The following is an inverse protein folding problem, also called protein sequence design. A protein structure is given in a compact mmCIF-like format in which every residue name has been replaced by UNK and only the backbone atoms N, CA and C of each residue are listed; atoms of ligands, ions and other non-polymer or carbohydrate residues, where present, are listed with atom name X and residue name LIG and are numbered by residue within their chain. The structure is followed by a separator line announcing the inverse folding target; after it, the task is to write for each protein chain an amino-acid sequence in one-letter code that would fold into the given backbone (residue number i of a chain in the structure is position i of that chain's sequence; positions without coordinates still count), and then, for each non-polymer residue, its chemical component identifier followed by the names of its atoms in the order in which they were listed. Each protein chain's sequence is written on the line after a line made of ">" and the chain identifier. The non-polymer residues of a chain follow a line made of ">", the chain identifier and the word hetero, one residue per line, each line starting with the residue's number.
data_IF_882991251503
#
_entry.id   IF_882991251503
#
_cell.length_a   1.000
_cell.length_b   1.000
_cell.length_c   1.000
_cell.angle_alpha   90.00
_cell.angle_beta   90.00
_cell.angle_gamma   90.00
#
_symmetry.space_group_name_H-M   'P 1'
#
loop_
_entity.id
_entity.type
_entity.pdbx_description
1 polymer ?
2 non-polymer ?
3 non-polymer ?
4 water ?
#
# COMPACT_ATOMS: atom_id res chain seq x y z
N UNK A 13 9.79 -5.96 28.65
CA UNK A 13 8.81 -5.01 28.07
C UNK A 13 8.98 -4.93 26.53
N UNK A 14 10.04 -5.56 25.99
CA UNK A 14 10.27 -5.61 24.54
C UNK A 14 9.26 -6.52 23.84
N UNK A 15 8.48 -5.95 22.93
CA UNK A 15 7.44 -6.67 22.22
C UNK A 15 7.81 -6.90 20.76
N UNK A 16 7.00 -7.73 20.12
CA UNK A 16 7.04 -7.87 18.70
C UNK A 16 5.70 -8.34 18.13
N UNK A 17 5.52 -8.09 16.85
CA UNK A 17 4.31 -8.48 16.18
C UNK A 17 4.71 -8.97 14.82
N UNK A 18 4.06 -10.02 14.35
CA UNK A 18 4.43 -10.66 13.09
C UNK A 18 3.17 -10.59 12.29
N UNK A 19 3.24 -10.10 11.07
CA UNK A 19 2.06 -9.86 10.25
C UNK A 19 1.79 -11.01 9.31
N UNK A 20 2.59 -12.07 9.41
CA UNK A 20 2.41 -13.24 8.54
C UNK A 20 1.93 -14.46 9.33
N UNK A 21 1.17 -15.30 8.66
CA UNK A 21 0.58 -16.45 9.32
C UNK A 21 1.22 -17.76 8.90
N UNK A 22 2.12 -17.71 7.91
CA UNK A 22 2.71 -18.87 7.25
C UNK A 22 4.04 -18.48 6.57
N UNK A 23 4.98 -19.44 6.43
CA UNK A 23 6.30 -19.16 5.84
C UNK A 23 6.58 -20.07 4.65
N UNK A 24 6.92 -19.48 3.51
CA UNK A 24 7.26 -20.22 2.29
C UNK A 24 8.72 -19.94 1.86
N UNK A 25 9.18 -20.65 0.83
CA UNK A 25 10.42 -20.37 0.13
C UNK A 25 10.13 -20.13 -1.36
N UNK A 26 10.91 -19.33 -2.08
CA UNK A 26 12.09 -18.62 -1.58
C UNK A 26 12.06 -17.25 -2.22
N UNK A 27 12.79 -16.31 -1.62
CA UNK A 27 12.78 -14.87 -1.99
C UNK A 27 14.22 -14.42 -2.35
N UNK A 28 14.36 -13.62 -3.39
CA UNK A 28 15.67 -13.25 -3.90
C UNK A 28 15.97 -11.77 -3.74
N UNK A 29 17.25 -11.42 -3.65
CA UNK A 29 17.72 -10.09 -3.41
C UNK A 29 18.73 -9.76 -4.50
N UNK A 30 18.53 -8.62 -5.14
CA UNK A 30 19.39 -8.14 -6.18
C UNK A 30 19.69 -6.68 -6.02
N UNK A 31 19.40 -6.11 -4.86
CA UNK A 31 19.66 -4.69 -4.60
C UNK A 31 18.44 -3.83 -4.28
N UNK A 32 17.21 -4.33 -4.49
CA UNK A 32 16.02 -3.56 -4.20
C UNK A 32 15.52 -3.79 -2.75
N UNK A 33 15.17 -2.69 -2.10
CA UNK A 33 14.64 -2.73 -0.74
C UNK A 33 13.30 -3.47 -0.67
N UNK A 34 13.13 -4.32 0.33
CA UNK A 34 11.76 -4.71 0.72
C UNK A 34 11.20 -3.55 1.53
N UNK A 35 9.98 -3.13 1.20
CA UNK A 35 9.27 -2.06 1.87
C UNK A 35 7.81 -2.44 2.17
N UNK A 36 7.35 -2.00 3.34
CA UNK A 36 5.97 -2.06 3.72
C UNK A 36 5.63 -0.80 4.53
N UNK A 37 4.47 -0.23 4.27
CA UNK A 37 3.98 0.85 5.11
C UNK A 37 3.16 0.31 6.25
N UNK A 38 3.18 1.08 7.33
CA UNK A 38 2.33 0.80 8.45
C UNK A 38 2.03 2.08 9.23
N UNK A 39 0.95 2.01 9.99
CA UNK A 39 0.62 2.96 11.04
C UNK A 39 0.07 2.18 12.22
N UNK A 40 0.20 2.81 13.37
CA UNK A 40 -0.19 2.27 14.64
C UNK A 40 -1.23 3.22 15.27
N UNK A 41 -2.12 2.64 16.08
CA UNK A 41 -3.18 3.37 16.72
C UNK A 41 -2.76 3.90 18.10
N UNK A 42 -1.54 3.60 18.51
CA UNK A 42 -1.01 4.02 19.80
C UNK A 42 0.48 4.30 19.60
N UNK A 43 1.02 5.17 20.45
CA UNK A 43 2.42 5.60 20.35
C UNK A 43 3.41 4.51 20.77
N UNK A 44 4.39 4.20 19.93
CA UNK A 44 5.40 3.19 20.28
C UNK A 44 6.83 3.64 19.93
N UNK A 45 7.81 2.89 20.44
CA UNK A 45 9.20 3.07 20.03
C UNK A 45 9.65 1.83 19.33
N UNK A 46 9.95 1.94 18.05
CA UNK A 46 10.41 0.80 17.27
C UNK A 46 11.93 0.68 17.44
N UNK A 47 12.40 -0.51 17.77
CA UNK A 47 13.83 -0.68 18.02
C UNK A 47 14.46 -1.52 16.94
N UNK A 48 13.63 -2.21 16.15
CA UNK A 48 14.15 -3.00 15.05
C UNK A 48 13.10 -3.74 14.28
N UNK A 49 13.56 -4.62 13.37
CA UNK A 49 12.72 -5.54 12.69
C UNK A 49 13.20 -6.96 12.90
N UNK A 50 12.28 -7.89 12.70
CA UNK A 50 12.64 -9.28 12.54
C UNK A 50 12.57 -9.51 11.06
N UNK A 51 13.61 -10.15 10.52
CA UNK A 51 13.64 -10.49 9.09
C UNK A 51 13.81 -11.98 8.88
N UNK A 52 13.26 -12.48 7.77
CA UNK A 52 13.38 -13.88 7.40
C UNK A 52 14.81 -14.07 6.95
N UNK A 53 15.37 -15.25 7.22
CA UNK A 53 16.74 -15.57 6.82
C UNK A 53 16.80 -16.61 5.71
N UNK A 54 18.02 -17.06 5.45
CA UNK A 54 18.32 -17.82 4.26
C UNK A 54 17.66 -19.20 4.27
N UNK A 55 17.58 -19.73 3.08
CA UNK A 55 17.06 -21.06 2.83
C UNK A 55 18.11 -22.11 3.25
N UNK A 56 19.37 -21.90 2.86
CA UNK A 56 20.49 -22.77 3.36
C UNK A 56 21.49 -21.98 4.19
N UNK A 57 22.24 -22.72 4.97
CA UNK A 57 23.14 -22.13 5.92
C UNK A 57 24.33 -23.03 6.14
N UNK A 58 25.31 -22.55 6.90
CA UNK A 58 25.26 -21.23 7.51
C UNK A 58 25.65 -20.15 6.51
N UNK A 59 25.11 -18.96 6.75
CA UNK A 59 25.33 -17.84 5.86
C UNK A 59 24.82 -16.57 6.54
N UNK A 60 25.03 -15.42 5.92
CA UNK A 60 24.64 -14.17 6.49
C UNK A 60 24.30 -13.13 5.44
N UNK A 61 23.93 -11.94 5.92
CA UNK A 61 23.50 -10.83 5.08
C UNK A 61 24.13 -9.51 5.49
N UNK A 62 24.37 -8.60 4.56
CA UNK A 62 24.36 -7.19 4.96
C UNK A 62 22.92 -6.78 4.78
N UNK A 63 22.48 -5.86 5.62
CA UNK A 63 21.12 -5.36 5.57
C UNK A 63 21.10 -3.93 5.98
N UNK A 64 20.48 -3.08 5.17
CA UNK A 64 20.21 -1.69 5.54
C UNK A 64 18.75 -1.57 5.95
N UNK A 65 18.46 -1.21 7.20
CA UNK A 65 17.08 -1.03 7.64
C UNK A 65 16.75 0.44 7.79
N UNK A 66 15.52 0.84 7.47
CA UNK A 66 15.10 2.22 7.67
C UNK A 66 13.65 2.33 8.04
N UNK A 67 13.32 3.39 8.79
CA UNK A 67 11.98 3.81 8.98
C UNK A 67 11.92 5.24 8.44
N UNK A 68 10.95 5.51 7.59
CA UNK A 68 10.79 6.76 6.91
C UNK A 68 9.41 7.33 7.23
N UNK A 69 9.29 8.64 7.45
CA UNK A 69 7.96 9.27 7.49
C UNK A 69 7.38 9.30 6.08
N UNK A 70 6.24 8.64 5.85
CA UNK A 70 5.76 8.41 4.48
C UNK A 70 5.40 9.69 3.73
N UNK A 71 4.77 10.62 4.41
CA UNK A 71 4.18 11.76 3.72
C UNK A 71 5.28 12.63 3.06
N UNK A 72 6.42 12.78 3.74
CA UNK A 72 7.53 13.62 3.28
C UNK A 72 8.74 12.87 2.73
N UNK A 73 8.74 11.54 2.86
CA UNK A 73 9.87 10.70 2.54
C UNK A 73 11.15 11.12 3.23
N UNK A 74 11.03 11.44 4.51
CA UNK A 74 12.15 11.79 5.35
C UNK A 74 12.48 10.56 6.21
N UNK A 75 13.76 10.22 6.32
CA UNK A 75 14.25 9.11 7.14
C UNK A 75 14.22 9.53 8.60
N UNK A 76 13.62 8.71 9.48
CA UNK A 76 13.64 8.92 10.93
C UNK A 76 14.73 8.12 11.59
N UNK A 77 15.04 6.95 11.02
CA UNK A 77 16.02 6.03 11.56
C UNK A 77 16.59 5.17 10.44
N UNK A 78 17.87 4.83 10.54
CA UNK A 78 18.57 4.04 9.54
C UNK A 78 19.83 3.40 10.07
N UNK A 79 20.07 2.16 9.65
CA UNK A 79 21.22 1.40 10.14
C UNK A 79 21.67 0.38 9.10
N UNK A 80 22.93 0.48 8.71
CA UNK A 80 23.60 -0.48 7.85
C UNK A 80 24.18 -1.51 8.76
N UNK A 81 23.63 -2.70 8.74
CA UNK A 81 23.95 -3.69 9.72
C UNK A 81 23.98 -5.04 9.00
N UNK A 82 23.65 -6.11 9.72
CA UNK A 82 23.80 -7.48 9.24
C UNK A 82 23.22 -8.45 10.24
N UNK A 83 23.05 -9.70 9.81
CA UNK A 83 22.66 -10.82 10.67
C UNK A 83 23.13 -12.09 10.02
N UNK A 84 23.38 -13.11 10.82
CA UNK A 84 23.75 -14.40 10.29
C UNK A 84 22.61 -15.35 10.57
N UNK A 85 22.59 -16.47 9.84
CA UNK A 85 21.46 -17.40 9.92
C UNK A 85 21.75 -18.82 9.40
N UNK A 86 20.87 -19.73 9.86
CA UNK A 86 21.06 -21.20 9.87
C UNK A 86 20.20 -21.98 8.84
N UNK A 87 19.30 -21.29 8.15
CA UNK A 87 18.40 -21.94 7.21
C UNK A 87 16.97 -22.18 7.71
N UNK A 88 16.74 -22.05 9.01
CA UNK A 88 15.38 -22.16 9.56
C UNK A 88 14.46 -21.06 9.03
N UNK A 89 13.17 -21.30 9.25
CA UNK A 89 12.07 -20.41 8.83
C UNK A 89 11.74 -19.35 9.88
N UNK A 90 12.59 -19.29 10.90
CA UNK A 90 12.47 -18.33 11.95
C UNK A 90 12.83 -16.90 11.44
N UNK A 91 12.61 -15.91 12.30
CA UNK A 91 12.89 -14.53 12.02
C UNK A 91 14.14 -14.17 12.78
N UNK A 92 14.87 -13.19 12.25
CA UNK A 92 16.13 -12.75 12.84
C UNK A 92 16.10 -11.25 13.12
N UNK A 93 16.55 -10.87 14.32
CA UNK A 93 16.46 -9.48 14.78
C UNK A 93 17.57 -8.67 14.10
N UNK A 94 17.22 -7.52 13.57
CA UNK A 94 18.18 -6.52 13.15
C UNK A 94 17.71 -5.21 13.75
N UNK A 95 18.59 -4.55 14.49
CA UNK A 95 18.26 -3.45 15.39
C UNK A 95 18.71 -2.09 14.84
N UNK A 96 17.92 -1.05 15.10
CA UNK A 96 18.29 0.33 14.79
C UNK A 96 19.24 0.80 15.86
N UNK A 97 19.99 1.85 15.57
CA UNK A 97 21.02 2.32 16.52
C UNK A 97 20.32 2.91 17.75
N UNK A 98 19.14 3.47 17.56
CA UNK A 98 18.32 3.98 18.67
C UNK A 98 16.85 3.80 18.35
N UNK A 99 15.99 3.84 19.38
CA UNK A 99 14.56 3.80 19.20
C UNK A 99 14.04 4.96 18.34
N UNK A 100 13.17 4.63 17.40
CA UNK A 100 12.45 5.62 16.60
C UNK A 100 11.03 5.71 17.18
N UNK A 101 10.60 6.91 17.58
CA UNK A 101 9.29 7.10 18.13
C UNK A 101 8.28 7.13 16.99
N UNK A 102 7.21 6.35 17.11
CA UNK A 102 6.16 6.29 16.11
C UNK A 102 4.88 6.84 16.72
N UNK A 103 4.33 7.88 16.08
CA UNK A 103 3.19 8.60 16.63
C UNK A 103 1.94 7.92 16.13
N UNK A 104 0.85 8.01 16.92
CA UNK A 104 -0.39 7.35 16.50
C UNK A 104 -0.96 7.84 15.16
N UNK A 105 -1.41 6.87 14.35
CA UNK A 105 -2.11 7.14 13.11
C UNK A 105 -1.31 7.95 12.05
N UNK A 106 0.03 7.98 12.17
CA UNK A 106 0.93 8.52 11.11
C UNK A 106 1.48 7.37 10.25
N UNK A 107 1.50 7.55 8.93
CA UNK A 107 1.92 6.49 8.03
C UNK A 107 3.44 6.54 7.93
N UNK A 108 4.06 5.37 8.18
CA UNK A 108 5.49 5.18 8.20
C UNK A 108 5.80 4.13 7.18
N UNK A 109 7.05 4.15 6.66
CA UNK A 109 7.50 3.18 5.66
C UNK A 109 8.66 2.43 6.32
N UNK A 110 8.54 1.10 6.42
CA UNK A 110 9.62 0.24 6.89
C UNK A 110 10.39 -0.27 5.67
N UNK A 111 11.71 -0.14 5.70
CA UNK A 111 12.57 -0.64 4.63
C UNK A 111 13.61 -1.55 5.20
N UNK A 112 13.84 -2.64 4.48
CA UNK A 112 14.97 -3.54 4.67
C UNK A 112 15.50 -3.89 3.28
N UNK A 113 16.77 -3.54 3.04
CA UNK A 113 17.48 -3.94 1.83
C UNK A 113 18.48 -4.98 2.25
N UNK A 114 18.18 -6.24 1.92
CA UNK A 114 19.04 -7.36 2.22
C UNK A 114 19.97 -7.59 1.04
N UNK A 115 21.21 -7.90 1.37
CA UNK A 115 22.21 -8.28 0.35
C UNK A 115 22.76 -9.63 0.82
N UNK A 116 22.39 -10.68 0.10
CA UNK A 116 22.58 -12.03 0.64
C UNK A 116 21.85 -13.08 -0.15
N UNK A 117 21.95 -14.33 0.29
CA UNK A 117 21.30 -15.42 -0.39
C UNK A 117 19.75 -15.40 -0.25
N UNK A 118 19.12 -16.32 -0.98
CA UNK A 118 17.70 -16.38 -1.03
C UNK A 118 17.17 -16.79 0.32
N UNK A 119 16.01 -16.23 0.67
CA UNK A 119 15.46 -16.40 1.97
C UNK A 119 14.08 -17.05 1.94
N UNK A 120 13.61 -17.37 3.13
CA UNK A 120 12.21 -17.63 3.35
C UNK A 120 11.47 -16.28 3.22
N UNK A 121 10.15 -16.37 3.12
CA UNK A 121 9.32 -15.21 3.06
C UNK A 121 7.94 -15.55 3.60
N UNK A 122 7.22 -14.50 4.03
CA UNK A 122 5.96 -14.65 4.72
C UNK A 122 4.81 -14.72 3.74
N UNK A 123 3.79 -15.54 4.06
CA UNK A 123 2.54 -15.65 3.30
C UNK A 123 1.33 -15.43 4.24
N UNK A 124 0.14 -15.29 3.66
CA UNK A 124 -1.09 -15.02 4.43
C UNK A 124 -0.89 -13.85 5.35
N UNK A 125 -0.32 -12.77 4.82
CA UNK A 125 -0.12 -11.56 5.59
C UNK A 125 -1.44 -10.89 5.95
N UNK A 126 -1.41 -10.20 7.08
CA UNK A 126 -2.58 -9.56 7.64
C UNK A 126 -2.53 -8.03 7.52
N UNK A 127 -3.66 -7.43 7.11
CA UNK A 127 -3.80 -6.00 7.06
C UNK A 127 -3.68 -5.44 8.45
N UNK A 128 -4.37 -6.04 9.40
CA UNK A 128 -4.41 -5.50 10.76
C UNK A 128 -3.96 -6.55 11.74
N UNK A 129 -3.12 -6.16 12.69
CA UNK A 129 -2.69 -7.13 13.65
C UNK A 129 -2.47 -6.46 14.98
N UNK A 130 -3.04 -7.02 16.04
CA UNK A 130 -3.06 -6.36 17.33
C UNK A 130 -2.23 -7.02 18.40
N UNK A 131 -1.44 -6.21 19.09
CA UNK A 131 -0.71 -6.62 20.29
C UNK A 131 -1.49 -6.15 21.52
N UNK A 132 -1.67 -7.04 22.50
CA UNK A 132 -2.43 -6.72 23.69
C UNK A 132 -1.60 -6.99 24.93
N UNK A 133 -1.44 -5.98 25.77
CA UNK A 133 -0.77 -6.13 27.03
C UNK A 133 -1.50 -7.18 27.90
N UNK A 134 -0.77 -8.17 28.39
CA UNK A 134 -1.34 -9.09 29.32
C UNK A 134 -1.57 -8.49 30.73
N UNK A 135 -1.07 -7.27 30.95
CA UNK A 135 -1.12 -6.58 32.27
C UNK A 135 -2.30 -5.62 32.35
N UNK A 136 -2.59 -4.94 31.24
CA UNK A 136 -3.63 -3.92 31.25
C UNK A 136 -4.74 -4.23 30.25
N UNK A 137 -4.50 -5.16 29.32
CA UNK A 137 -5.41 -5.33 28.21
C UNK A 137 -5.34 -4.24 27.14
N UNK A 138 -4.46 -3.24 27.29
CA UNK A 138 -4.31 -2.19 26.27
C UNK A 138 -3.95 -2.80 24.93
N UNK A 139 -4.69 -2.41 23.91
CA UNK A 139 -4.45 -2.83 22.52
C UNK A 139 -3.58 -1.82 21.69
N UNK A 140 -2.57 -2.36 20.99
CA UNK A 140 -1.73 -1.65 20.06
C UNK A 140 -1.94 -2.31 18.71
N UNK A 141 -2.77 -1.70 17.88
CA UNK A 141 -3.13 -2.18 16.57
C UNK A 141 -2.25 -1.56 15.45
N UNK A 142 -1.62 -2.49 14.69
CA UNK A 142 -0.83 -2.19 13.52
C UNK A 142 -1.69 -2.43 12.27
N UNK A 143 -1.66 -1.49 11.35
CA UNK A 143 -2.30 -1.58 10.05
C UNK A 143 -1.14 -1.53 9.06
N UNK A 144 -1.05 -2.49 8.13
CA UNK A 144 -0.04 -2.51 7.12
C UNK A 144 -0.67 -2.22 5.80
N UNK A 145 0.08 -1.48 4.97
CA UNK A 145 -0.38 -1.00 3.67
C UNK A 145 0.74 -1.20 2.67
N UNK A 146 0.38 -1.37 1.41
CA UNK A 146 1.27 -1.66 0.32
C UNK A 146 2.16 -0.47 0.00
N UNK A 147 3.45 -0.73 -0.16
CA UNK A 147 4.45 0.28 -0.56
C UNK A 147 4.68 0.09 -2.04
N UNK A 148 4.15 1.01 -2.83
CA UNK A 148 4.11 0.81 -4.26
C UNK A 148 5.46 1.13 -4.90
N UNK A 149 5.94 0.19 -5.73
CA UNK A 149 7.22 0.32 -6.43
C UNK A 149 8.38 0.14 -5.48
N UNK A 150 9.50 -0.34 -6.00
CA UNK A 150 10.74 -0.35 -5.25
C UNK A 150 10.57 -1.08 -3.93
N UNK A 151 9.93 -2.25 -3.94
CA UNK A 151 9.63 -2.99 -2.74
C UNK A 151 10.09 -4.45 -2.79
N UNK A 152 10.90 -4.83 -3.77
CA UNK A 152 11.35 -6.20 -3.96
C UNK A 152 10.22 -7.25 -4.00
N UNK A 153 8.98 -6.81 -4.22
CA UNK A 153 7.85 -7.70 -4.36
C UNK A 153 7.09 -7.89 -3.05
N UNK A 154 7.52 -7.21 -1.98
CA UNK A 154 6.88 -7.32 -0.72
C UNK A 154 5.50 -6.57 -0.73
N UNK A 155 4.54 -7.14 -0.01
CA UNK A 155 3.19 -6.67 0.01
C UNK A 155 2.60 -6.92 1.38
N UNK A 156 1.34 -6.52 1.50
CA UNK A 156 0.56 -6.79 2.69
C UNK A 156 0.34 -8.30 2.91
N UNK A 157 0.18 -9.03 1.81
CA UNK A 157 -0.04 -10.46 1.80
C UNK A 157 1.19 -11.40 1.82
N UNK A 158 2.29 -10.92 1.25
CA UNK A 158 3.57 -11.71 1.18
C UNK A 158 4.88 -10.87 1.29
N UNK A 159 5.97 -11.56 1.67
CA UNK A 159 7.32 -11.04 1.48
C UNK A 159 8.12 -10.95 2.76
N UNK A 160 8.95 -9.91 2.82
CA UNK A 160 9.85 -9.68 3.94
C UNK A 160 9.29 -8.70 4.96
N UNK A 161 10.09 -8.42 6.01
CA UNK A 161 9.73 -7.63 7.16
C UNK A 161 8.50 -8.17 7.88
N UNK A 162 8.60 -9.43 8.36
CA UNK A 162 7.53 -10.03 9.10
C UNK A 162 7.30 -9.31 10.39
N UNK A 163 8.37 -8.90 11.08
CA UNK A 163 8.26 -8.38 12.47
C UNK A 163 8.76 -6.97 12.72
N UNK A 164 7.99 -6.27 13.56
CA UNK A 164 8.39 -4.99 14.14
C UNK A 164 8.68 -5.28 15.58
N UNK A 165 9.77 -4.77 16.09
CA UNK A 165 10.17 -5.00 17.50
C UNK A 165 10.14 -3.61 18.10
N UNK A 166 9.37 -3.48 19.17
CA UNK A 166 8.99 -2.17 19.69
C UNK A 166 8.72 -2.26 21.19
N UNK A 167 8.64 -1.08 21.80
CA UNK A 167 8.16 -0.93 23.17
C UNK A 167 6.95 -0.03 23.10
N UNK A 168 5.98 -0.29 23.97
CA UNK A 168 4.77 0.46 24.05
C UNK A 168 5.02 1.60 25.07
N UNK A 169 4.17 2.62 25.03
CA UNK A 169 4.43 3.86 25.80
C UNK A 169 3.62 3.94 27.10
N UNK B 13 8.11 -0.52 -11.26
CA UNK B 13 7.99 0.98 -11.48
C UNK B 13 6.53 1.48 -11.37
N UNK B 14 6.22 2.18 -10.28
CA UNK B 14 4.91 2.75 -10.02
C UNK B 14 4.56 3.85 -11.03
N UNK B 15 3.42 3.66 -11.69
CA UNK B 15 2.92 4.60 -12.67
C UNK B 15 1.55 5.03 -12.18
N UNK B 16 1.11 6.21 -12.62
CA UNK B 16 -0.26 6.63 -12.44
C UNK B 16 -0.81 7.29 -13.69
N UNK B 17 -2.14 7.28 -13.77
CA UNK B 17 -2.81 7.97 -14.83
C UNK B 17 -4.06 8.64 -14.23
N UNK B 18 -4.36 9.84 -14.68
CA UNK B 18 -5.40 10.66 -14.09
C UNK B 18 -6.35 10.99 -15.22
N UNK B 19 -7.61 10.60 -15.07
CA UNK B 19 -8.56 10.69 -16.17
C UNK B 19 -9.28 12.05 -16.24
N UNK B 20 -9.01 12.96 -15.29
CA UNK B 20 -9.66 14.29 -15.27
C UNK B 20 -8.72 15.44 -15.69
N UNK B 21 -9.24 16.44 -16.42
CA UNK B 21 -8.49 17.64 -16.81
C UNK B 21 -8.60 18.77 -15.81
N UNK B 22 -9.57 18.73 -14.90
CA UNK B 22 -9.82 19.89 -14.04
C UNK B 22 -10.44 19.40 -12.71
N UNK B 23 -10.22 20.13 -11.62
CA UNK B 23 -10.72 19.74 -10.32
C UNK B 23 -11.61 20.84 -9.73
N UNK B 24 -12.74 20.45 -9.14
CA UNK B 24 -13.62 21.44 -8.54
C UNK B 24 -14.03 20.95 -7.17
N UNK B 25 -15.00 21.64 -6.61
CA UNK B 25 -15.49 21.44 -5.26
C UNK B 25 -17.01 21.65 -5.33
N UNK B 26 -17.85 20.85 -4.69
CA UNK B 26 -17.52 19.83 -3.69
C UNK B 26 -18.41 18.59 -3.91
N UNK B 27 -17.96 17.47 -3.41
CA UNK B 27 -18.62 16.20 -3.64
C UNK B 27 -18.95 15.64 -2.26
N UNK B 28 -20.16 15.08 -2.10
CA UNK B 28 -20.59 14.54 -0.80
C UNK B 28 -20.60 13.02 -0.69
N UNK B 29 -20.57 12.54 0.55
CA UNK B 29 -20.58 11.11 0.84
C UNK B 29 -21.62 10.80 1.90
N UNK B 30 -22.56 9.90 1.57
CA UNK B 30 -23.54 9.43 2.50
C UNK B 30 -23.61 7.89 2.58
N UNK B 31 -22.61 7.21 2.00
CA UNK B 31 -22.50 5.78 2.09
C UNK B 31 -22.59 5.04 0.77
N UNK B 32 -22.99 5.73 -0.30
CA UNK B 32 -22.97 5.13 -1.66
C UNK B 32 -21.55 5.14 -2.27
N UNK B 33 -21.22 4.06 -2.98
CA UNK B 33 -19.90 3.89 -3.64
C UNK B 33 -19.77 4.72 -4.90
N UNK B 34 -18.65 5.40 -5.02
CA UNK B 34 -18.20 5.87 -6.32
C UNK B 34 -17.69 4.68 -7.11
N UNK B 35 -18.17 4.54 -8.33
CA UNK B 35 -17.74 3.49 -9.22
C UNK B 35 -17.43 4.01 -10.63
N UNK B 36 -16.50 3.35 -11.30
CA UNK B 36 -16.22 3.61 -12.70
C UNK B 36 -15.70 2.32 -13.33
N UNK B 37 -16.09 2.04 -14.55
CA UNK B 37 -15.55 0.95 -15.29
C UNK B 37 -14.36 1.43 -16.15
N UNK B 38 -13.50 0.47 -16.45
CA UNK B 38 -12.36 0.69 -17.32
C UNK B 38 -11.86 -0.58 -17.94
N UNK B 39 -11.01 -0.37 -18.94
CA UNK B 39 -10.16 -1.40 -19.46
C UNK B 39 -8.92 -0.73 -20.03
N UNK B 40 -7.95 -1.59 -20.36
CA UNK B 40 -6.64 -1.18 -20.81
C UNK B 40 -6.25 -2.10 -21.93
N UNK B 41 -5.52 -1.56 -22.90
CA UNK B 41 -5.15 -2.31 -24.09
C UNK B 41 -3.91 -3.19 -23.85
N UNK B 42 -3.27 -3.09 -22.68
CA UNK B 42 -2.13 -3.96 -22.35
C UNK B 42 -2.26 -4.47 -20.94
N UNK B 43 -1.71 -5.66 -20.70
CA UNK B 43 -1.61 -6.29 -19.37
C UNK B 43 -0.91 -5.37 -18.35
N UNK B 44 -1.64 -5.00 -17.28
CA UNK B 44 -1.06 -4.27 -16.14
C UNK B 44 -1.40 -4.93 -14.81
N UNK B 45 -0.74 -4.45 -13.77
CA UNK B 45 -1.00 -4.84 -12.42
C UNK B 45 -1.46 -3.60 -11.71
N UNK B 46 -2.73 -3.61 -11.26
CA UNK B 46 -3.23 -2.42 -10.56
C UNK B 46 -2.86 -2.53 -9.07
N UNK B 47 -2.36 -1.45 -8.52
CA UNK B 47 -1.85 -1.44 -7.16
C UNK B 47 -2.67 -0.55 -6.20
N UNK B 48 -3.51 0.30 -6.77
CA UNK B 48 -4.35 1.17 -6.01
C UNK B 48 -4.96 2.27 -6.87
N UNK B 49 -5.64 3.20 -6.20
CA UNK B 49 -6.29 4.29 -6.87
C UNK B 49 -5.87 5.58 -6.23
N UNK B 50 -5.92 6.65 -7.02
CA UNK B 50 -5.79 7.99 -6.45
C UNK B 50 -7.19 8.57 -6.27
N UNK B 51 -7.43 9.18 -5.13
CA UNK B 51 -8.70 9.73 -4.80
C UNK B 51 -8.56 11.21 -4.34
N UNK B 52 -9.61 12.00 -4.59
CA UNK B 52 -9.68 13.36 -4.15
C UNK B 52 -10.02 13.37 -2.68
N UNK B 53 -9.46 14.35 -1.98
CA UNK B 53 -9.66 14.53 -0.57
C UNK B 53 -10.39 15.84 -0.24
N UNK B 54 -10.27 16.20 1.02
CA UNK B 54 -11.13 17.19 1.68
C UNK B 54 -11.05 18.62 1.11
N UNK B 55 -12.12 19.40 1.21
CA UNK B 55 -12.08 20.81 0.77
C UNK B 55 -11.49 21.81 1.81
N UNK B 56 -11.64 21.53 3.10
CA UNK B 56 -11.11 22.45 4.12
C UNK B 56 -9.89 21.84 4.81
N UNK B 57 -10.07 20.63 5.34
CA UNK B 57 -8.97 19.87 5.93
C UNK B 57 -8.26 20.58 7.07
N UNK B 58 -7.15 20.00 7.56
CA UNK B 58 -6.80 18.60 7.37
C UNK B 58 -7.81 17.69 8.06
N UNK B 59 -8.00 16.50 7.50
CA UNK B 59 -8.88 15.49 8.07
C UNK B 59 -8.55 14.10 7.49
N UNK B 60 -9.37 13.12 7.79
CA UNK B 60 -9.15 11.75 7.39
C UNK B 60 -10.39 11.25 6.63
N UNK B 61 -10.24 10.15 5.89
CA UNK B 61 -11.36 9.42 5.34
C UNK B 61 -11.11 7.98 5.66
N UNK B 62 -12.18 7.25 5.90
CA UNK B 62 -12.18 5.83 5.74
C UNK B 62 -12.62 5.64 4.28
N UNK B 63 -12.05 4.62 3.63
CA UNK B 63 -12.41 4.29 2.27
C UNK B 63 -12.26 2.78 2.06
N UNK B 64 -13.25 2.19 1.41
CA UNK B 64 -13.21 0.79 1.03
C UNK B 64 -13.10 0.81 -0.46
N UNK B 65 -12.06 0.14 -0.98
CA UNK B 65 -11.76 0.08 -2.44
C UNK B 65 -11.81 -1.32 -2.95
N UNK B 66 -12.31 -1.47 -4.17
CA UNK B 66 -12.43 -2.75 -4.81
C UNK B 66 -12.06 -2.60 -6.24
N UNK B 67 -11.53 -3.69 -6.78
CA UNK B 67 -11.59 -3.89 -8.18
C UNK B 67 -12.32 -5.20 -8.49
N UNK B 68 -13.21 -5.11 -9.47
CA UNK B 68 -14.15 -6.16 -9.76
C UNK B 68 -14.13 -6.53 -11.22
N UNK B 69 -14.23 -7.84 -11.49
CA UNK B 69 -14.45 -8.33 -12.86
C UNK B 69 -15.90 -8.00 -13.28
N UNK B 70 -16.07 -7.15 -14.27
CA UNK B 70 -17.36 -6.61 -14.57
C UNK B 70 -18.46 -7.63 -14.97
N UNK B 71 -18.17 -8.56 -15.87
CA UNK B 71 -19.22 -9.44 -16.40
C UNK B 71 -19.79 -10.37 -15.33
N UNK B 72 -18.94 -10.73 -14.36
CA UNK B 72 -19.22 -11.76 -13.37
C UNK B 72 -19.52 -11.16 -11.99
N UNK B 73 -19.08 -9.93 -11.74
CA UNK B 73 -19.25 -9.30 -10.43
C UNK B 73 -18.47 -9.98 -9.31
N UNK B 74 -17.35 -10.56 -9.70
CA UNK B 74 -16.42 -11.16 -8.77
C UNK B 74 -15.36 -10.16 -8.38
N UNK B 75 -15.17 -10.03 -7.07
CA UNK B 75 -14.12 -9.23 -6.47
C UNK B 75 -12.68 -9.80 -6.72
N UNK B 76 -11.82 -8.95 -7.26
CA UNK B 76 -10.48 -9.32 -7.67
C UNK B 76 -9.53 -8.84 -6.61
N UNK B 77 -9.79 -7.66 -6.07
CA UNK B 77 -9.08 -7.19 -4.91
C UNK B 77 -9.93 -6.19 -4.16
N UNK B 78 -9.73 -6.13 -2.87
CA UNK B 78 -10.47 -5.23 -2.00
C UNK B 78 -9.64 -4.91 -0.78
N UNK B 79 -9.93 -3.76 -0.20
CA UNK B 79 -9.22 -3.34 0.97
C UNK B 79 -10.03 -2.25 1.63
N UNK B 80 -10.23 -2.44 2.92
CA UNK B 80 -11.00 -1.56 3.75
C UNK B 80 -9.97 -0.68 4.39
N UNK B 81 -9.75 0.53 3.86
CA UNK B 81 -8.59 1.38 4.25
C UNK B 81 -8.94 2.86 4.63
N UNK B 82 -8.03 3.78 4.30
CA UNK B 82 -8.20 5.15 4.75
C UNK B 82 -7.10 6.01 4.22
N UNK B 83 -7.25 7.32 4.38
CA UNK B 83 -6.21 8.25 3.99
C UNK B 83 -6.40 9.62 4.65
N UNK B 84 -5.30 10.36 4.75
CA UNK B 84 -5.32 11.70 5.30
C UNK B 84 -5.02 12.70 4.20
N UNK B 85 -5.45 13.93 4.44
CA UNK B 85 -5.41 14.95 3.41
C UNK B 85 -5.44 16.31 4.07
N UNK B 86 -4.94 17.31 3.33
CA UNK B 86 -4.56 18.62 3.89
C UNK B 86 -5.54 19.76 3.54
N UNK B 87 -6.53 19.48 2.70
CA UNK B 87 -7.45 20.48 2.18
C UNK B 87 -7.20 20.88 0.73
N UNK B 88 -6.10 20.39 0.15
CA UNK B 88 -5.71 20.74 -1.21
C UNK B 88 -6.46 19.91 -2.28
N UNK B 89 -6.31 20.37 -3.52
CA UNK B 89 -6.99 19.77 -4.68
C UNK B 89 -6.18 18.66 -5.34
N UNK B 90 -5.21 18.10 -4.61
CA UNK B 90 -4.38 17.03 -5.18
C UNK B 90 -5.04 15.66 -4.95
N UNK B 91 -4.45 14.61 -5.51
CA UNK B 91 -4.97 13.28 -5.34
C UNK B 91 -4.24 12.58 -4.24
N UNK B 92 -4.92 11.63 -3.59
CA UNK B 92 -4.36 10.87 -2.48
C UNK B 92 -4.50 9.37 -2.76
N UNK B 93 -3.39 8.64 -2.57
CA UNK B 93 -3.27 7.23 -2.97
C UNK B 93 -3.77 6.33 -1.86
N UNK B 94 -4.55 5.33 -2.25
CA UNK B 94 -5.00 4.26 -1.38
C UNK B 94 -4.69 3.01 -2.16
N UNK B 95 -4.06 2.06 -1.49
CA UNK B 95 -3.52 0.89 -2.19
C UNK B 95 -4.26 -0.37 -1.83
N UNK B 96 -4.23 -1.32 -2.76
CA UNK B 96 -4.69 -2.65 -2.44
C UNK B 96 -3.62 -3.31 -1.60
N UNK B 97 -3.94 -4.51 -1.11
CA UNK B 97 -3.09 -5.29 -0.24
C UNK B 97 -1.91 -5.80 -1.03
N UNK B 98 -2.13 -6.06 -2.30
CA UNK B 98 -1.07 -6.50 -3.22
C UNK B 98 -1.54 -6.20 -4.64
N UNK B 99 -0.65 -6.23 -5.65
CA UNK B 99 -1.13 -5.90 -7.03
C UNK B 99 -2.20 -6.83 -7.59
N UNK B 100 -3.08 -6.27 -8.43
CA UNK B 100 -4.14 -7.05 -9.09
C UNK B 100 -3.91 -7.08 -10.58
N UNK B 101 -3.81 -8.28 -11.14
CA UNK B 101 -3.54 -8.41 -12.54
C UNK B 101 -4.78 -7.98 -13.31
N UNK B 102 -4.57 -7.11 -14.28
CA UNK B 102 -5.60 -6.63 -15.21
C UNK B 102 -5.17 -6.99 -16.64
N UNK B 103 -6.05 -7.69 -17.33
CA UNK B 103 -5.77 -8.25 -18.63
C UNK B 103 -6.29 -7.34 -19.71
N UNK B 104 -5.69 -7.44 -20.90
CA UNK B 104 -6.05 -6.43 -21.87
C UNK B 104 -7.48 -6.60 -22.38
N UNK B 105 -8.17 -5.48 -22.52
CA UNK B 105 -9.50 -5.44 -23.13
C UNK B 105 -10.55 -6.29 -22.41
N UNK B 106 -10.30 -6.63 -21.13
CA UNK B 106 -11.34 -7.11 -20.22
C UNK B 106 -11.93 -5.90 -19.47
N UNK B 107 -13.23 -5.90 -19.27
CA UNK B 107 -13.87 -4.84 -18.54
C UNK B 107 -13.78 -5.05 -17.04
N UNK B 108 -13.26 -4.06 -16.33
CA UNK B 108 -13.24 -4.03 -14.88
C UNK B 108 -14.04 -2.90 -14.32
N UNK B 109 -14.41 -3.04 -13.06
CA UNK B 109 -15.11 -1.98 -12.32
C UNK B 109 -14.26 -1.61 -11.13
N UNK B 110 -13.92 -0.31 -11.06
CA UNK B 110 -13.26 0.32 -9.92
C UNK B 110 -14.30 0.92 -8.96
N UNK B 111 -14.16 0.60 -7.67
CA UNK B 111 -15.08 1.04 -6.63
C UNK B 111 -14.34 1.65 -5.46
N UNK B 112 -14.84 2.78 -5.01
CA UNK B 112 -14.39 3.39 -3.75
C UNK B 112 -15.57 3.96 -3.03
N UNK B 113 -15.74 3.49 -1.80
CA UNK B 113 -16.79 3.93 -0.88
C UNK B 113 -16.16 4.77 0.24
N UNK B 114 -16.33 6.08 0.19
CA UNK B 114 -15.72 6.95 1.20
C UNK B 114 -16.69 7.36 2.29
N UNK B 115 -16.13 7.60 3.46
CA UNK B 115 -16.87 8.09 4.63
C UNK B 115 -16.00 9.18 5.23
N UNK B 116 -16.55 10.40 5.24
CA UNK B 116 -15.81 11.63 5.56
C UNK B 116 -16.54 12.87 5.05
N UNK B 117 -15.91 14.04 5.23
CA UNK B 117 -16.59 15.27 4.85
C UNK B 117 -16.48 15.46 3.34
N UNK B 118 -17.03 16.55 2.81
CA UNK B 118 -17.12 16.73 1.36
C UNK B 118 -15.74 16.91 0.80
N UNK B 119 -15.60 16.58 -0.47
CA UNK B 119 -14.33 16.61 -1.09
C UNK B 119 -14.30 17.42 -2.38
N UNK B 120 -13.09 17.52 -2.91
CA UNK B 120 -12.88 17.93 -4.28
C UNK B 120 -13.41 16.80 -5.19
N UNK B 121 -13.58 17.10 -6.46
CA UNK B 121 -13.99 16.12 -7.41
C UNK B 121 -13.44 16.52 -8.78
N UNK B 122 -13.41 15.58 -9.70
CA UNK B 122 -12.86 15.83 -11.03
C UNK B 122 -13.91 16.22 -12.05
N UNK B 123 -13.50 17.07 -13.00
CA UNK B 123 -14.36 17.48 -14.08
C UNK B 123 -13.60 17.31 -15.36
N UNK B 124 -14.32 17.33 -16.48
CA UNK B 124 -13.71 17.26 -17.82
C UNK B 124 -12.94 15.96 -18.00
N UNK B 125 -13.61 14.88 -17.61
CA UNK B 125 -13.07 13.57 -17.75
C UNK B 125 -13.03 13.07 -19.16
N UNK B 126 -12.09 12.18 -19.38
CA UNK B 126 -11.67 11.80 -20.70
C UNK B 126 -12.03 10.34 -20.88
N UNK B 127 -12.66 9.98 -21.99
CA UNK B 127 -12.98 8.59 -22.34
C UNK B 127 -11.71 7.70 -22.46
N UNK B 128 -10.62 8.28 -22.95
CA UNK B 128 -9.42 7.54 -23.22
C UNK B 128 -8.25 8.39 -22.83
N UNK B 129 -7.28 7.75 -22.18
CA UNK B 129 -6.09 8.40 -21.70
C UNK B 129 -4.91 7.42 -21.75
N UNK B 130 -3.74 7.93 -22.16
CA UNK B 130 -2.60 7.06 -22.50
C UNK B 130 -1.36 7.33 -21.65
N UNK B 131 -0.82 6.29 -21.05
CA UNK B 131 0.54 6.32 -20.48
C UNK B 131 1.54 5.93 -21.56
N UNK B 132 2.69 6.61 -21.60
CA UNK B 132 3.76 6.31 -22.57
C UNK B 132 5.11 6.23 -21.88
N UNK B 133 5.78 5.09 -22.03
CA UNK B 133 7.11 4.92 -21.48
C UNK B 133 8.11 5.89 -22.14
N UNK B 134 8.90 6.61 -21.33
CA UNK B 134 9.86 7.56 -21.85
C UNK B 134 11.16 6.87 -22.27
N UNK B 135 11.27 5.57 -21.96
CA UNK B 135 12.39 4.70 -22.37
C UNK B 135 12.10 3.99 -23.68
N UNK B 136 10.85 3.57 -23.88
CA UNK B 136 10.52 2.70 -25.04
C UNK B 136 9.50 3.33 -25.97
N UNK B 137 8.74 4.32 -25.52
CA UNK B 137 7.65 4.84 -26.33
C UNK B 137 6.41 3.93 -26.38
N UNK B 138 6.44 2.81 -25.65
CA UNK B 138 5.30 1.87 -25.55
C UNK B 138 4.05 2.54 -24.91
N UNK B 139 2.89 2.44 -25.55
CA UNK B 139 1.66 3.12 -25.08
C UNK B 139 0.68 2.12 -24.38
N UNK B 140 0.25 2.46 -23.17
CA UNK B 140 -0.76 1.72 -22.39
C UNK B 140 -1.97 2.66 -22.34
N UNK B 141 -3.01 2.31 -23.08
CA UNK B 141 -4.23 3.11 -23.22
C UNK B 141 -5.37 2.62 -22.28
N UNK B 142 -5.91 3.57 -21.53
CA UNK B 142 -7.03 3.30 -20.62
C UNK B 142 -8.26 3.86 -21.26
N UNK B 143 -9.30 3.04 -21.28
CA UNK B 143 -10.64 3.47 -21.65
C UNK B 143 -11.53 3.41 -20.41
N UNK B 144 -12.26 4.51 -20.16
CA UNK B 144 -13.19 4.61 -19.06
C UNK B 144 -14.62 4.69 -19.54
N UNK B 145 -15.52 4.01 -18.82
CA UNK B 145 -16.91 3.75 -19.18
C UNK B 145 -17.81 3.85 -17.94
N UNK B 146 -19.05 4.32 -18.18
CA UNK B 146 -20.04 4.62 -17.11
C UNK B 146 -20.42 3.34 -16.31
N UNK B 147 -20.36 3.38 -14.99
CA UNK B 147 -20.85 2.27 -14.15
C UNK B 147 -22.33 2.57 -13.77
N UNK B 148 -23.30 2.00 -14.47
CA UNK B 148 -24.73 2.38 -14.27
C UNK B 148 -25.23 2.05 -12.87
N UNK B 149 -25.77 3.06 -12.18
CA UNK B 149 -26.38 2.91 -10.86
C UNK B 149 -25.34 2.74 -9.74
N UNK B 150 -25.74 3.06 -8.52
CA UNK B 150 -24.91 2.81 -7.33
C UNK B 150 -23.45 3.25 -7.52
N UNK B 151 -23.26 4.49 -8.03
CA UNK B 151 -21.98 5.09 -8.37
C UNK B 151 -21.75 6.43 -7.69
N UNK B 152 -22.67 6.87 -6.83
CA UNK B 152 -22.51 8.12 -6.07
C UNK B 152 -22.40 9.38 -6.94
N UNK B 153 -22.92 9.31 -8.16
CA UNK B 153 -22.71 10.43 -9.11
C UNK B 153 -21.47 10.40 -9.98
N UNK B 154 -20.50 9.50 -9.72
CA UNK B 154 -19.33 9.39 -10.57
C UNK B 154 -19.70 8.85 -11.95
N UNK B 155 -19.02 9.39 -12.96
CA UNK B 155 -19.20 9.04 -14.34
C UNK B 155 -17.84 9.19 -15.07
N UNK B 156 -17.88 8.99 -16.38
CA UNK B 156 -16.74 9.23 -17.22
C UNK B 156 -16.26 10.71 -17.14
N UNK B 157 -17.23 11.63 -16.97
CA UNK B 157 -16.95 13.08 -17.08
C UNK B 157 -16.57 13.73 -15.78
N UNK B 158 -17.11 13.23 -14.68
CA UNK B 158 -17.05 13.88 -13.37
C UNK B 158 -17.01 12.89 -12.18
N UNK B 159 -16.36 13.30 -11.11
CA UNK B 159 -16.56 12.69 -9.81
C UNK B 159 -15.25 12.17 -9.20
N UNK B 160 -15.33 11.00 -8.62
CA UNK B 160 -14.20 10.46 -7.85
C UNK B 160 -13.39 9.45 -8.67
N UNK B 161 -12.41 8.85 -8.00
CA UNK B 161 -11.45 7.95 -8.61
C UNK B 161 -10.72 8.58 -9.79
N UNK B 162 -10.03 9.71 -9.54
CA UNK B 162 -9.25 10.35 -10.62
C UNK B 162 -8.20 9.47 -11.27
N UNK B 163 -7.56 8.61 -10.47
CA UNK B 163 -6.33 7.92 -10.88
C UNK B 163 -6.31 6.42 -10.63
N UNK B 164 -5.65 5.70 -11.52
CA UNK B 164 -5.35 4.29 -11.32
C UNK B 164 -3.85 4.30 -11.19
N UNK B 165 -3.37 3.59 -10.17
CA UNK B 165 -1.96 3.43 -9.91
C UNK B 165 -1.60 1.99 -10.26
N UNK B 166 -0.51 1.80 -10.98
CA UNK B 166 -0.27 0.54 -11.66
C UNK B 166 1.17 0.37 -12.07
N UNK B 167 1.56 -0.88 -12.33
CA UNK B 167 2.81 -1.20 -12.97
C UNK B 167 2.52 -1.72 -14.37
N UNK B 168 3.37 -1.35 -15.32
CA UNK B 168 3.41 -1.95 -16.65
C UNK B 168 4.17 -3.30 -16.61
N UNK B 169 3.94 -4.12 -17.63
CA UNK B 169 4.49 -5.49 -17.72
C UNK B 169 5.67 -5.57 -18.71
#
# INVERSE_FOLDING_TARGET
>A
MSLDRPRCCLRGKECSINRFQQVESRWGYSGTSDRIRFSVNKRIFVVGFGLYGSIHGPTDYQVNIQIIHTDSNTVLGQNDTGFSCDGSASTFRVMFKEPVEVLPNVNYTACATLKGPDSHYGTKGMRKVTHESPTTGAKTCFTFCYAAGNNNGTSVEDGQIPEVIFYTEGHHHHHH
>B
MSLDRPRCCLRGKECSINRFQQVESRWGYSGTSDRIRFSVNKRIFVVGFGLYGSIHGPTDYQVNIQIIHTDSNTVLGQNDTGFSCDGSASTFRVMFKEPVEVLPNVNYTACATLKGPDSHYGTKGMRKVTHESPTTGAKTCFTFCYAAGNNNGTSVEDGQIPEVIFYTEGHHHHHH
#
